data_IF_038274953968
#
_entry.id   IF_038274953968
#
_cell.length_a   1.000
_cell.length_b   1.000
_cell.length_c   1.000
_cell.angle_alpha   90.00
_cell.angle_beta   90.00
_cell.angle_gamma   90.00
#
_symmetry.space_group_name_H-M   'P 1'
#
loop_
_entity.id
_entity.type
_entity.pdbx_description
1 polymer ?
#
# COMPACT_ATOMS: atom_id res chain seq x y z
N UNK A 1 -38.41 16.25 -37.20
CA UNK A 1 -38.31 15.06 -36.35
C UNK A 1 -38.43 14.02 -37.21
N UNK A 2 -39.34 13.69 -38.12
CA UNK A 2 -39.66 12.46 -38.74
C UNK A 2 -38.48 11.67 -39.47
N UNK A 3 -37.59 12.84 -39.92
CA UNK A 3 -36.62 12.60 -41.43
C UNK A 3 -35.34 11.96 -40.09
N UNK A 4 -35.27 12.71 -39.05
CA UNK A 4 -34.25 12.01 -38.43
C UNK A 4 -34.32 11.03 -37.98
N UNK A 5 -35.92 10.76 -37.26
CA UNK A 5 -35.99 9.10 -36.78
C UNK A 5 -35.91 8.20 -37.61
N UNK A 6 -36.76 8.40 -38.77
CA UNK A 6 -36.38 7.21 -40.14
C UNK A 6 -34.74 6.93 -40.59
N UNK A 7 -34.08 8.27 -40.48
CA UNK A 7 -32.43 7.63 -40.47
C UNK A 7 -32.03 7.21 -39.25
N UNK A 8 -32.25 7.26 -38.14
CA UNK A 8 -31.66 6.58 -37.04
C UNK A 8 -32.42 4.61 -37.45
N UNK A 9 -33.33 4.54 -37.36
CA UNK A 9 -34.19 3.38 -37.71
C UNK A 9 -33.82 2.28 -38.30
N UNK A 10 -33.99 3.02 -39.72
CA UNK A 10 -32.50 2.19 -41.29
C UNK A 10 -31.43 2.05 -40.97
N UNK A 11 -30.67 2.75 -39.60
CA UNK A 11 -29.27 1.97 -39.23
C UNK A 11 -29.47 1.03 -38.13
N UNK A 12 -30.64 0.86 -37.07
CA UNK A 12 -30.56 -0.01 -36.33
C UNK A 12 -30.27 -1.17 -36.69
N UNK A 13 -30.44 -2.08 -35.75
CA UNK A 13 -29.82 -4.18 -36.38
C UNK A 13 -28.65 -4.12 -36.33
N UNK A 14 -28.15 -5.25 -37.19
CA UNK A 14 -27.37 -5.99 -37.36
C UNK A 14 -26.88 -6.08 -39.26
N UNK A 15 -25.49 -5.14 -39.44
CA UNK A 15 -25.98 -5.38 -40.97
C UNK A 15 -24.70 -6.59 -41.49
N UNK A 16 -25.45 -7.83 -41.04
CA UNK A 16 -24.91 -9.00 -41.58
C UNK A 16 -25.75 -10.13 -41.61
N UNK A 17 -25.54 -11.17 -42.76
CA UNK A 17 -26.72 -12.24 -43.07
C UNK A 17 -26.28 -13.02 -41.64
N UNK A 18 -27.29 -14.07 -41.27
CA UNK A 18 -27.12 -14.85 -40.16
C UNK A 18 -25.63 -15.82 -40.49
N UNK A 19 -25.64 -16.23 -41.43
CA UNK A 19 -24.57 -17.45 -41.69
C UNK A 19 -22.91 -16.59 -42.14
N UNK A 20 -23.13 -15.11 -42.08
CA UNK A 20 -21.94 -14.62 -42.39
C UNK A 20 -21.68 -14.69 -40.80
N UNK A 21 -22.70 -14.23 -40.03
CA UNK A 21 -22.56 -14.02 -38.77
C UNK A 21 -21.84 -15.29 -37.87
N UNK A 22 -22.50 -16.50 -38.23
CA UNK A 22 -21.98 -17.78 -38.22
C UNK A 22 -19.93 -18.22 -38.20
N UNK A 23 -19.67 -17.98 -39.66
CA UNK A 23 -18.45 -17.92 -39.88
C UNK A 23 -17.66 -17.01 -39.11
N UNK A 24 -18.46 -15.99 -38.92
CA UNK A 24 -17.60 -15.26 -37.89
C UNK A 24 -16.88 -15.39 -36.61
N UNK A 25 -18.34 -15.91 -35.91
CA UNK A 25 -18.79 -16.81 -34.93
C UNK A 25 -17.31 -17.75 -34.58
N UNK A 26 -17.26 -18.67 -35.61
CA UNK A 26 -16.42 -19.63 -35.36
C UNK A 26 -14.97 -19.27 -35.17
N UNK A 27 -14.23 -18.24 -35.97
CA UNK A 27 -13.22 -17.38 -35.84
C UNK A 27 -12.96 -16.65 -34.54
N UNK A 28 -13.83 -16.18 -34.32
CA UNK A 28 -13.71 -15.20 -32.89
C UNK A 28 -14.27 -15.65 -31.52
N UNK A 29 -14.76 -16.51 -31.64
CA UNK A 29 -15.50 -16.73 -30.30
C UNK A 29 -14.26 -17.71 -29.51
N UNK A 30 -14.14 -18.77 -30.60
CA UNK A 30 -12.73 -19.70 -29.60
C UNK A 30 -11.54 -18.81 -29.40
N UNK A 31 -10.93 -18.48 -30.09
CA UNK A 31 -9.72 -17.38 -29.94
C UNK A 31 -10.36 -16.52 -28.50
N UNK A 32 -11.11 -15.74 -28.29
CA UNK A 32 -11.53 -14.49 -27.04
C UNK A 32 -11.63 -15.66 -26.17
N UNK A 33 -11.95 -16.71 -26.16
CA UNK A 33 -12.12 -17.81 -24.84
C UNK A 33 -11.26 -18.54 -24.76
N UNK A 34 -9.85 -18.48 -25.54
CA UNK A 34 -8.49 -18.87 -25.10
C UNK A 34 -7.43 -17.48 -24.52
N UNK A 35 -8.60 -16.22 -24.42
CA UNK A 35 -8.16 -14.79 -23.84
C UNK A 35 -6.87 -14.44 -24.51
N UNK A 36 -7.50 -14.74 -25.70
CA UNK A 36 -6.78 -13.41 -27.07
C UNK A 36 -7.55 -11.97 -26.82
N UNK A 37 -6.49 -11.30 -26.71
CA UNK A 37 -7.15 -9.54 -27.08
C UNK A 37 -7.64 -9.36 -28.19
N UNK A 38 -8.69 -8.56 -28.27
CA UNK A 38 -9.45 -8.10 -29.54
C UNK A 38 -8.13 -7.67 -30.96
N UNK A 39 -7.51 -6.70 -30.37
CA UNK A 39 -6.19 -6.52 -31.01
C UNK A 39 -5.15 -7.45 -31.37
N UNK A 40 -5.20 -8.31 -30.93
CA UNK A 40 -4.79 -9.71 -31.31
C UNK A 40 -4.80 -10.78 -32.10
N UNK A 41 -6.18 -10.46 -32.57
CA UNK A 41 -7.02 -11.32 -33.13
C UNK A 41 -6.87 -10.82 -34.61
N UNK A 42 -7.06 -9.25 -34.66
CA UNK A 42 -7.11 -8.30 -35.88
C UNK A 42 -5.57 -8.67 -36.13
N UNK A 43 -4.68 -8.66 -35.62
CA UNK A 43 -3.28 -8.31 -35.98
C UNK A 43 -3.09 -10.07 -37.05
N UNK A 44 -3.63 -11.04 -36.26
CA UNK A 44 -3.78 -12.24 -37.33
C UNK A 44 -4.49 -12.40 -38.25
N UNK A 45 -5.94 -12.39 -38.02
CA UNK A 45 -6.68 -13.08 -38.55
C UNK A 45 -7.31 -11.47 -39.00
N UNK A 46 -7.00 -10.36 -39.22
CA UNK A 46 -7.72 -9.14 -39.91
C UNK A 46 -8.40 -9.43 -41.79
N UNK A 47 -7.42 -10.18 -41.88
CA UNK A 47 -8.20 -10.52 -43.55
C UNK A 47 -9.05 -11.10 -43.66
N UNK A 48 -9.56 -12.08 -42.59
CA UNK A 48 -10.88 -12.83 -42.32
C UNK A 48 -12.06 -12.06 -41.67
N UNK A 49 -11.64 -11.01 -41.16
CA UNK A 49 -12.70 -10.15 -40.63
C UNK A 49 -13.59 -8.95 -41.49
N UNK A 50 -14.50 -9.13 -41.61
CA UNK A 50 -14.63 -7.95 -42.94
C UNK A 50 -15.87 -6.98 -41.99
N UNK A 51 -14.82 -6.49 -40.92
CA UNK A 51 -15.96 -5.61 -39.76
C UNK A 51 -14.42 -5.14 -39.35
N UNK A 52 -14.85 -3.32 -38.68
CA UNK A 52 -13.37 -3.08 -38.27
C UNK A 52 -14.06 -3.40 -36.27
N UNK A 53 -13.50 -3.17 -35.66
CA UNK A 53 -12.66 -3.21 -34.09
C UNK A 53 -14.14 -3.49 -33.71
N UNK A 54 -14.82 -1.97 -33.81
CA UNK A 54 -15.73 -1.19 -32.77
C UNK A 54 -17.15 -1.97 -33.48
N UNK A 55 -17.30 -2.10 -34.64
CA UNK A 55 -18.66 -3.13 -34.76
C UNK A 55 -18.57 -4.38 -33.99
N UNK A 56 -17.40 -4.96 -33.98
CA UNK A 56 -16.72 -6.40 -33.09
C UNK A 56 -17.43 -6.19 -31.68
N UNK A 57 -17.30 -5.11 -30.77
CA UNK A 57 -17.47 -4.90 -30.06
C UNK A 57 -18.82 -4.73 -29.76
N UNK A 58 -19.44 -4.01 -30.72
CA UNK A 58 -20.87 -4.14 -30.44
C UNK A 58 -21.05 -5.36 -31.03
N UNK A 59 -21.00 -6.14 -31.82
CA UNK A 59 -21.84 -7.74 -31.50
C UNK A 59 -21.72 -8.37 -30.39
N UNK A 60 -20.36 -8.11 -29.63
CA UNK A 60 -20.17 -8.73 -28.96
C UNK A 60 -21.04 -8.28 -27.71
N UNK A 61 -21.09 -7.06 -27.20
CA UNK A 61 -21.94 -6.39 -26.35
C UNK A 61 -23.57 -6.84 -26.89
N UNK A 62 -23.89 -6.54 -28.11
CA UNK A 62 -25.58 -7.09 -28.36
C UNK A 62 -25.92 -8.87 -28.27
N UNK A 63 -24.55 -9.64 -27.49
CA UNK A 63 -24.96 -10.93 -27.80
C UNK A 63 -24.67 -11.89 -28.62
N UNK A 64 -24.73 -11.47 -30.23
CA UNK A 64 -24.32 -11.73 -31.89
C UNK A 64 -23.74 -13.42 -31.54
N UNK A 65 -22.91 -13.13 -30.85
CA UNK A 65 -21.73 -13.82 -30.75
C UNK A 65 -21.95 -15.29 -29.57
N UNK A 66 -21.12 -16.20 -29.37
CA UNK A 66 -21.09 -17.64 -28.87
C UNK A 66 -20.37 -16.72 -27.18
N UNK A 67 -18.86 -16.18 -27.61
CA UNK A 67 -18.18 -15.80 -26.98
C UNK A 67 -19.10 -13.97 -26.33
N UNK A 68 -18.80 -13.89 -25.07
CA UNK A 68 -19.57 -12.93 -24.30
C UNK A 68 -18.37 -11.49 -23.81
N UNK A 69 -18.93 -10.32 -23.12
CA UNK A 69 -18.13 -9.40 -22.50
C UNK A 69 -16.85 -10.29 -20.95
N UNK A 70 -17.71 -11.28 -20.92
CA UNK A 70 -16.54 -12.31 -19.59
C UNK A 70 -15.55 -12.49 -20.87
N UNK A 71 -15.15 -13.13 -21.43
CA UNK A 71 -14.60 -13.51 -22.51
C UNK A 71 -13.39 -12.20 -22.94
N UNK A 72 -13.71 -11.37 -22.99
CA UNK A 72 -12.93 -10.26 -23.17
C UNK A 72 -11.85 -9.73 -21.80
N UNK A 73 -10.49 -9.86 -21.99
CA UNK A 73 -9.68 -9.41 -21.27
C UNK A 73 -9.75 -8.14 -20.08
N UNK A 74 -10.46 -7.25 -20.28
CA UNK A 74 -10.30 -6.10 -19.84
C UNK A 74 -11.95 -5.37 -19.53
N UNK A 75 -12.77 -6.32 -20.16
CA UNK A 75 -14.27 -5.57 -20.28
C UNK A 75 -15.12 -5.60 -18.58
N UNK A 76 -14.91 -6.86 -18.03
CA UNK A 76 -15.10 -7.12 -16.92
C UNK A 76 -14.20 -7.12 -16.08
N UNK A 77 -14.40 -6.18 -15.15
CA UNK A 77 -13.03 -5.53 -13.94
C UNK A 77 -14.20 -5.40 -12.95
N UNK A 78 -14.21 -6.12 -11.38
CA UNK A 78 -14.33 -5.57 -10.64
C UNK A 78 -13.82 -4.44 -10.05
N UNK A 79 -15.04 -3.97 -9.20
CA UNK A 79 -14.29 -2.01 -8.95
C UNK A 79 -13.52 -2.14 -8.17
N UNK A 80 -12.39 -1.76 -8.00
CA UNK A 80 -11.46 -2.11 -7.07
C UNK A 80 -11.50 -0.90 -5.72
N UNK A 81 -11.55 -1.94 -4.71
CA UNK A 81 -12.52 -1.59 -3.74
C UNK A 81 -11.35 -0.98 -2.64
N UNK A 82 -11.96 0.21 -2.34
CA UNK A 82 -10.96 1.28 -1.68
C UNK A 82 -9.83 0.73 -0.68
N UNK A 83 -8.77 0.72 -0.58
CA UNK A 83 -7.94 0.03 -0.08
C UNK A 83 -8.32 0.98 2.20
N UNK A 84 -8.39 -0.34 2.53
CA UNK A 84 -8.96 0.18 4.08
C UNK A 84 -7.65 0.59 4.67
N UNK A 85 -6.66 0.81 4.74
CA UNK A 85 -5.98 1.28 4.98
C UNK A 85 -4.67 1.84 4.32
N UNK A 86 -4.11 3.43 4.79
CA UNK A 86 -3.46 3.91 3.80
C UNK A 86 -2.05 3.29 3.68
N UNK A 87 -1.39 3.75 2.61
CA UNK A 87 0.50 2.99 2.43
C UNK A 87 0.71 3.75 3.45
N UNK A 88 1.58 2.71 4.53
CA UNK A 88 2.18 3.00 4.83
C UNK A 88 3.82 3.67 4.46
N UNK A 89 3.56 5.36 4.79
CA UNK A 89 4.89 5.91 4.43
C UNK A 89 5.85 4.90 5.06
N UNK A 90 6.86 4.45 4.81
CA UNK A 90 8.19 4.00 5.03
C UNK A 90 8.81 5.13 6.11
N UNK A 91 8.94 4.22 7.00
CA UNK A 91 10.02 5.11 8.40
C UNK A 91 11.13 5.74 8.02
N UNK A 92 11.83 5.41 6.91
CA UNK A 92 12.55 6.32 6.41
C UNK A 92 12.79 7.28 5.64
N UNK A 93 11.16 7.92 4.91
CA UNK A 93 10.79 9.11 4.77
C UNK A 93 10.30 10.59 5.90
N UNK A 94 10.60 9.90 7.42
CA UNK A 94 9.90 10.98 8.50
C UNK A 94 11.46 12.27 8.57
N UNK A 95 10.87 13.76 8.75
CA UNK A 95 12.00 14.83 9.24
C UNK A 95 12.13 14.19 10.05
N UNK A 96 11.89 13.81 11.30
CA UNK A 96 12.26 13.22 12.63
C UNK A 96 13.48 12.44 12.70
N UNK A 97 14.24 11.72 11.68
CA UNK A 97 14.68 11.45 11.31
C UNK A 97 16.14 11.12 10.70
N UNK A 98 16.29 12.59 10.22
CA UNK A 98 17.13 12.93 9.75
C UNK A 98 18.17 13.69 10.93
N UNK A 99 19.36 12.91 11.12
CA UNK A 99 20.61 13.36 11.85
C UNK A 99 20.53 12.75 12.71
N UNK A 100 19.40 11.49 13.06
CA UNK A 100 19.14 10.43 14.26
C UNK A 100 19.37 9.59 13.85
N UNK A 101 20.26 8.98 13.06
CA UNK A 101 20.51 7.66 12.55
C UNK A 101 21.51 7.26 13.33
N UNK A 102 21.61 5.50 12.85
CA UNK A 102 22.74 5.00 13.96
C UNK A 102 24.20 5.17 13.25
N UNK A 103 24.25 5.77 12.02
CA UNK A 103 25.44 6.18 11.69
C UNK A 103 25.48 7.74 12.01
N UNK A 104 25.01 7.96 12.21
CA UNK A 104 24.90 9.54 13.11
C UNK A 104 25.53 9.00 14.21
N UNK A 105 24.70 8.53 15.23
CA UNK A 105 24.93 8.07 16.38
C UNK A 105 26.51 7.48 16.94
N UNK A 106 26.99 6.99 15.81
CA UNK A 106 28.50 5.92 15.57
C UNK A 106 29.22 7.16 15.58
N UNK A 107 28.80 8.66 14.28
CA UNK A 107 29.90 9.55 14.17
C UNK A 107 30.00 10.50 15.32
N UNK A 108 29.13 10.67 16.32
CA UNK A 108 29.19 11.19 17.45
C UNK A 108 29.68 10.80 18.23
N UNK A 109 29.61 9.21 19.10
CA UNK A 109 30.66 8.49 19.48
C UNK A 109 32.37 8.77 18.89
N UNK A 110 32.75 9.01 17.55
CA UNK A 110 33.89 9.03 17.06
C UNK A 110 34.42 10.40 17.54
N UNK A 111 33.62 11.70 17.87
CA UNK A 111 33.89 12.88 17.66
C UNK A 111 33.86 12.93 18.70
N UNK A 112 33.19 13.00 20.10
CA UNK A 112 33.07 13.13 21.44
C UNK A 112 32.65 11.54 22.56
N UNK A 113 33.99 10.84 22.68
CA UNK A 113 33.62 9.58 22.82
C UNK A 113 33.41 9.71 24.62
N UNK A 114 32.96 10.75 25.08
CA UNK A 114 32.78 11.17 26.38
C UNK A 114 31.45 11.29 26.54
N UNK A 115 30.48 11.42 25.59
CA UNK A 115 29.39 11.83 25.86
C UNK A 115 28.64 10.48 26.11
N UNK A 116 27.86 11.08 27.25
CA UNK A 116 27.02 9.88 27.99
C UNK A 116 25.79 9.47 27.53
N UNK A 117 25.55 8.23 26.94
CA UNK A 117 24.88 7.56 26.42
C UNK A 117 23.78 6.28 27.34
N UNK A 118 22.52 6.74 27.36
CA UNK A 118 21.50 6.11 28.29
C UNK A 118 20.42 4.90 27.04
N UNK A 119 21.05 3.75 26.81
CA UNK A 119 20.13 2.93 26.27
C UNK A 119 18.92 3.09 26.99
N UNK A 120 17.71 3.13 26.31
CA UNK A 120 16.29 3.04 26.55
C UNK A 120 15.71 1.88 25.95
N UNK A 121 15.11 1.32 26.55
CA UNK A 121 14.18 -0.16 25.89
C UNK A 121 13.07 -0.56 26.80
N UNK A 122 12.01 -1.11 25.94
CA UNK A 122 10.85 -1.49 26.70
C UNK A 122 10.95 -2.96 26.40
N UNK A 123 10.55 -3.37 27.75
CA UNK A 123 10.13 -4.65 28.26
C UNK A 123 8.86 -5.20 27.95
N UNK A 124 7.91 -6.17 27.20
CA UNK A 124 6.89 -6.26 27.18
C UNK A 124 6.96 -7.63 28.78
N UNK A 125 5.60 -7.57 29.60
CA UNK A 125 5.17 -8.50 30.55
C UNK A 125 4.83 -9.39 30.28
N UNK A 126 4.84 -10.69 30.97
CA UNK A 126 4.82 -11.84 30.49
C UNK A 126 3.43 -12.14 29.97
N UNK A 127 3.49 -13.45 29.38
CA UNK A 127 2.19 -13.80 28.10
C UNK A 127 0.54 -13.75 29.34
N UNK A 128 -0.07 -12.57 28.68
CA UNK A 128 -2.14 -12.82 29.05
C UNK A 128 -2.36 -11.44 28.84
N UNK A 129 -2.45 -10.87 27.83
CA UNK A 129 -3.28 -9.79 27.45
C UNK A 129 -2.23 -8.56 28.73
N UNK A 130 -1.70 -8.34 29.04
CA UNK A 130 -0.97 -7.07 30.03
C UNK A 130 -0.94 -6.24 29.27
N UNK A 131 -1.23 -5.08 29.38
CA UNK A 131 -0.49 -3.81 28.57
C UNK A 131 0.38 -3.41 29.47
N UNK A 132 0.86 -4.06 30.11
CA UNK A 132 2.04 -3.51 31.44
C UNK A 132 3.34 -4.03 30.47
N UNK A 133 4.21 -2.85 30.84
CA UNK A 133 5.45 -2.98 30.45
C UNK A 133 6.45 -2.05 30.84
N UNK A 134 7.76 -2.08 30.95
CA UNK A 134 8.97 -1.80 31.64
C UNK A 134 9.73 -1.46 30.81
N UNK A 135 9.38 0.00 31.29
CA UNK A 135 10.50 1.29 30.76
C UNK A 135 12.11 1.10 30.94
N UNK A 136 12.90 0.59 30.37
CA UNK A 136 13.99 0.47 30.95
C UNK A 136 15.08 1.61 30.40
N UNK A 137 16.52 2.06 31.23
CA UNK A 137 16.93 2.91 31.14
C UNK A 137 18.40 2.43 31.51
N UNK A 138 19.66 1.82 30.78
CA UNK A 138 20.56 2.11 30.87
C UNK A 138 21.73 2.84 30.95
N UNK A 139 22.44 2.84 31.94
CA UNK A 139 23.67 4.14 32.10
C UNK A 139 25.30 3.24 31.25
N UNK A 140 25.52 3.78 30.29
CA UNK A 140 26.63 3.15 29.57
C UNK A 140 27.59 3.39 30.80
N UNK A 141 27.67 4.45 31.30
CA UNK A 141 28.99 4.99 31.72
C UNK A 141 29.22 4.26 33.44
N UNK A 142 28.14 4.31 33.98
CA UNK A 142 28.12 3.85 35.15
C UNK A 142 27.57 1.99 35.39
N UNK A 143 27.18 1.64 34.30
CA UNK A 143 25.88 0.16 33.94
C UNK A 143 24.88 0.59 35.05
N UNK A 144 24.33 1.21 35.30
CA UNK A 144 23.12 1.86 36.32
C UNK A 144 21.65 1.56 35.33
N UNK A 145 20.93 0.75 36.27
CA UNK A 145 20.02 0.17 35.40
C UNK A 145 18.90 1.08 35.83
N UNK A 146 18.02 1.91 35.00
CA UNK A 146 16.53 2.26 36.09
C UNK A 146 15.48 1.78 35.30
N UNK A 147 14.62 1.07 36.31
CA UNK A 147 12.93 0.14 35.52
C UNK A 147 12.24 1.09 36.22
N UNK A 148 11.12 1.33 35.20
CA UNK A 148 9.81 2.21 35.74
C UNK A 148 8.72 1.16 35.37
N UNK A 149 7.67 1.25 36.20
CA UNK A 149 6.40 0.37 35.34
C UNK A 149 5.70 1.30 34.59
N UNK A 150 5.44 0.79 33.10
CA UNK A 150 4.32 1.57 32.32
C UNK A 150 2.89 0.54 32.75
N UNK A 151 1.64 1.22 32.74
CA UNK A 151 0.32 1.32 32.49
C UNK A 151 0.45 0.35 31.15
N UNK A 152 1.11 1.11 30.03
CA UNK A 152 0.39 0.78 28.62
C UNK A 152 1.85 1.29 28.11
N UNK A 153 2.15 0.88 26.80
CA UNK A 153 3.12 0.75 25.66
C UNK A 153 2.61 1.86 24.48
N UNK A 154 2.79 3.04 25.54
CA UNK A 154 2.28 4.43 24.51
C UNK A 154 2.97 5.31 24.84
N UNK A 155 3.25 6.16 24.19
CA UNK A 155 4.35 7.57 24.54
C UNK A 155 3.87 8.35 25.23
N UNK A 156 2.95 8.65 25.42
CA UNK A 156 2.39 9.36 26.84
C UNK A 156 2.79 9.12 27.67
N UNK A 157 2.69 7.71 28.19
CA UNK A 157 3.36 6.87 29.38
C UNK A 157 4.68 7.12 29.59
N UNK A 158 5.51 7.18 28.33
CA UNK A 158 6.73 7.11 28.63
C UNK A 158 7.30 8.71 29.10
N UNK A 159 6.68 9.55 28.19
CA UNK A 159 6.53 10.86 28.32
C UNK A 159 6.44 11.10 29.69
N UNK A 160 5.64 10.68 30.64
CA UNK A 160 5.22 10.82 32.02
C UNK A 160 6.33 10.70 32.52
N UNK A 161 7.76 9.37 32.97
CA UNK A 161 8.57 9.17 33.13
C UNK A 161 9.67 10.82 32.74
N UNK A 162 9.78 10.82 31.37
CA UNK A 162 10.53 11.93 31.26
C UNK A 162 10.05 13.33 32.35
N UNK A 163 9.09 13.49 32.84
CA UNK A 163 8.39 14.85 32.92
C UNK A 163 8.79 14.36 34.55
N UNK A 164 8.94 13.33 34.87
CA UNK A 164 8.76 13.14 36.60
C UNK A 164 10.47 13.05 36.67
N UNK A 165 11.07 12.45 36.18
CA UNK A 165 12.54 12.51 36.60
C UNK A 165 13.28 14.19 36.42
N UNK A 166 12.51 14.94 34.87
CA UNK A 166 13.24 16.34 34.58
C UNK A 166 12.49 17.23 36.05
N UNK A 167 11.41 16.93 36.91
CA UNK A 167 10.88 17.62 38.03
C UNK A 167 11.56 17.30 38.92
N UNK A 168 12.19 15.88 38.94
CA UNK A 168 12.90 15.14 40.71
C UNK A 168 14.01 15.82 40.76
N UNK A 169 15.23 15.81 39.12
CA UNK A 169 16.39 16.53 39.10
C UNK A 169 16.51 17.76 38.75
N UNK A 170 15.70 18.43 38.06
CA UNK A 170 15.84 19.25 37.77
C UNK A 170 16.43 19.72 36.26
N UNK A 171 16.18 20.73 35.36
CA UNK A 171 16.35 20.57 33.50
C UNK A 171 17.87 20.28 33.36
N UNK A 172 18.26 21.31 34.31
CA UNK A 172 19.99 21.28 34.55
C UNK A 172 20.57 19.60 34.52
N UNK A 173 20.22 19.22 35.49
CA UNK A 173 21.09 17.89 36.13
C UNK A 173 20.66 16.67 34.67
N UNK A 174 19.14 16.94 34.47
CA UNK A 174 18.38 16.65 33.52
C UNK A 174 19.43 16.39 31.82
N UNK A 175 19.74 17.57 32.04
CA UNK A 175 20.38 17.71 30.38
C UNK A 175 21.70 17.02 30.54
N UNK A 176 22.42 17.14 31.65
CA UNK A 176 23.61 16.51 32.22
C UNK A 176 23.75 15.27 31.90
N UNK A 177 22.92 14.60 32.55
CA UNK A 177 22.86 12.73 32.55
C UNK A 177 21.59 12.38 31.30
N UNK A 178 21.01 13.22 30.56
CA UNK A 178 20.69 12.54 29.64
C UNK A 178 20.97 13.30 27.97
N UNK A 179 22.32 13.31 27.92
CA UNK A 179 22.34 14.11 26.65
C UNK A 179 22.49 13.27 25.01
N UNK A 180 22.43 11.84 24.94
CA UNK A 180 22.60 11.50 24.41
C UNK A 180 21.59 10.00 24.77
N UNK A 181 20.29 9.97 23.74
CA UNK A 181 19.55 8.82 24.23
C UNK A 181 19.37 7.62 23.16
N UNK A 182 20.10 6.26 23.51
CA UNK A 182 19.75 5.59 22.02
C UNK A 182 18.66 4.63 22.09
N UNK A 183 17.72 4.60 21.51
CA UNK A 183 16.97 3.49 21.35
C UNK A 183 16.52 2.44 19.89
N UNK A 184 15.73 1.78 20.78
CA UNK A 184 15.38 0.96 18.56
C UNK A 184 14.43 1.53 18.37
N UNK A 185 14.19 1.29 16.45
CA UNK A 185 13.59 1.05 15.62
C UNK A 185 11.89 0.87 16.09
N UNK A 186 11.57 0.92 17.37
CA UNK A 186 9.90 0.63 17.33
C UNK A 186 9.53 1.12 17.04
N UNK A 187 7.92 0.91 16.52
CA UNK A 187 6.99 1.78 15.72
C UNK A 187 5.76 1.81 16.66
N UNK A 188 6.01 1.92 18.23
CA UNK A 188 5.33 2.01 18.89
C UNK A 188 5.22 3.62 20.00
#
# INVERSE_FOLDING_TARGET
>A
MASQELLVSCRDGINQSPAGITILDNIISPLLKQGQSVAHIYAHHGHEIPCCRRTLYNYIDKGVFTAKNIDLRRRVRYKCKERKKGTRISLSAREFRIGRTYDDFSTLLKTKPESQVVEMDTVEGGRGNSKQVFLTMLFRNCYLMLIFALAEKTQECVIEVFDLLSEKLGIKIFNELFPVILTDNGTD
#
